data_IF_485280153658
#
_entry.id   IF_485280153658
#
_cell.length_a   1.000
_cell.length_b   1.000
_cell.length_c   1.000
_cell.angle_alpha   90.00
_cell.angle_beta   90.00
_cell.angle_gamma   90.00
#
_symmetry.space_group_name_H-M   'P 1'
#
loop_
_entity.id
_entity.type
_entity.pdbx_description
1 polymer ?
#
# COMPACT_ATOMS: atom_id res chain seq x y z
N UNK A 1 4.33 -8.28 -22.36
CA UNK A 1 4.38 -7.30 -21.58
C UNK A 1 4.71 -5.88 -21.57
N UNK A 2 3.48 -5.00 -21.71
CA UNK A 2 3.63 -3.54 -21.57
C UNK A 2 3.64 -3.10 -20.07
N UNK A 3 4.27 -2.39 -19.63
CA UNK A 3 5.00 -1.57 -18.88
C UNK A 3 4.56 0.06 -18.27
N UNK A 4 3.74 0.43 -17.65
CA UNK A 4 3.34 2.60 -18.08
C UNK A 4 4.63 3.06 -18.65
N UNK A 5 4.10 4.04 -19.06
CA UNK A 5 5.12 4.77 -19.75
C UNK A 5 5.56 5.87 -18.42
N UNK A 6 5.04 6.07 -17.19
CA UNK A 6 5.39 6.86 -16.27
C UNK A 6 5.69 5.89 -14.88
N UNK A 7 6.58 6.03 -14.21
CA UNK A 7 6.95 4.93 -13.00
C UNK A 7 6.00 4.91 -12.14
N UNK A 8 5.07 5.90 -11.92
CA UNK A 8 4.04 5.50 -11.35
C UNK A 8 2.83 7.20 -11.63
N UNK A 9 1.91 6.38 -12.42
CA UNK A 9 0.47 6.92 -13.15
C UNK A 9 -0.44 7.67 -12.34
N UNK A 10 -0.36 7.38 -11.45
CA UNK A 10 -1.20 8.37 -10.12
C UNK A 10 -2.43 8.61 -10.56
N UNK A 11 -3.17 7.77 -11.40
CA UNK A 11 -4.85 7.79 -11.80
C UNK A 11 -5.72 8.03 -11.30
N UNK A 12 -5.66 6.43 -10.79
CA UNK A 12 -6.76 6.10 -9.61
C UNK A 12 -7.50 6.52 -8.25
N UNK A 13 -6.17 7.23 -7.94
CA UNK A 13 -6.25 8.47 -6.56
C UNK A 13 -6.66 9.59 -6.98
N UNK A 14 -6.04 10.44 -8.00
CA UNK A 14 -6.27 11.70 -8.59
C UNK A 14 -6.83 12.19 -9.26
N UNK A 15 -7.63 10.78 -10.02
CA UNK A 15 -8.27 11.20 -11.42
C UNK A 15 -9.97 10.75 -11.21
N UNK A 16 -11.02 11.88 -10.53
CA UNK A 16 -12.17 10.84 -10.18
C UNK A 16 -13.14 11.33 -11.69
N UNK A 17 -14.47 10.47 -12.17
CA UNK A 17 -14.87 10.66 -12.99
C UNK A 17 -15.93 11.63 -12.42
N UNK A 18 -16.03 12.67 -13.56
CA UNK A 18 -17.23 13.54 -13.21
C UNK A 18 -18.31 13.37 -12.54
N UNK A 19 -19.23 11.99 -13.02
CA UNK A 19 -20.32 11.52 -12.47
C UNK A 19 -19.86 10.18 -11.36
N UNK A 20 -19.05 10.24 -10.53
CA UNK A 20 -18.56 9.27 -9.83
C UNK A 20 -19.45 9.16 -8.38
N UNK A 21 -20.01 7.84 -7.58
CA UNK A 21 -20.61 8.00 -6.61
C UNK A 21 -19.56 8.51 -5.64
N UNK A 22 -19.57 8.92 -4.36
CA UNK A 22 -19.45 9.06 -3.27
C UNK A 22 -18.25 8.05 -2.79
N UNK A 23 -18.10 6.87 -3.26
CA UNK A 23 -17.08 5.90 -2.72
C UNK A 23 -15.97 5.76 -3.98
N UNK A 24 -16.22 6.35 -5.24
CA UNK A 24 -15.41 6.28 -6.45
C UNK A 24 -16.02 5.20 -7.01
N UNK A 25 -17.34 4.49 -6.98
CA UNK A 25 -17.84 3.69 -8.08
C UNK A 25 -18.02 4.63 -9.43
N UNK A 26 -17.18 4.24 -10.30
CA UNK A 26 -17.52 5.35 -11.34
C UNK A 26 -19.09 4.29 -12.74
N UNK A 27 -19.76 5.46 -13.38
CA UNK A 27 -21.36 5.22 -13.41
C UNK A 27 -21.21 4.28 -15.41
N UNK A 28 -21.95 3.43 -15.92
CA UNK A 28 -21.79 2.30 -16.53
C UNK A 28 -21.88 3.36 -17.48
N UNK A 29 -21.85 4.51 -17.85
CA UNK A 29 -22.27 5.41 -19.03
C UNK A 29 -20.76 6.13 -18.90
N UNK A 30 -20.09 6.07 -18.01
CA UNK A 30 -18.68 7.12 -18.00
C UNK A 30 -17.61 6.10 -17.77
N UNK A 31 -17.98 4.56 -17.88
CA UNK A 31 -16.86 3.73 -17.75
C UNK A 31 -15.58 3.72 -19.41
N UNK A 32 -16.36 3.59 -20.60
CA UNK A 32 -15.08 3.79 -21.17
C UNK A 32 -14.72 5.13 -21.67
N UNK A 33 -15.21 6.18 -21.61
CA UNK A 33 -13.83 7.72 -21.41
C UNK A 33 -13.48 7.69 -20.65
N UNK A 34 -13.65 7.13 -18.96
CA UNK A 34 -12.59 7.25 -18.34
C UNK A 34 -11.75 5.99 -18.47
N UNK A 35 -11.72 5.05 -19.07
CA UNK A 35 -10.78 3.63 -19.14
C UNK A 35 -9.91 4.20 -20.50
N UNK A 36 -10.66 5.20 -21.49
CA UNK A 36 -9.97 5.57 -22.62
C UNK A 36 -8.56 6.50 -21.89
N UNK A 37 -9.46 7.84 -21.00
CA UNK A 37 -8.40 8.25 -21.02
C UNK A 37 -6.98 8.33 -19.59
N UNK A 38 -7.80 7.09 -19.11
CA UNK A 38 -6.42 6.26 -17.99
C UNK A 38 -5.55 5.47 -19.17
N UNK A 39 -6.12 5.08 -20.14
CA UNK A 39 -5.02 4.48 -20.99
C UNK A 39 -3.99 5.04 -21.63
N UNK A 40 -4.74 6.11 -22.15
CA UNK A 40 -4.02 7.37 -22.89
C UNK A 40 -2.83 7.90 -21.92
N UNK A 41 -3.38 8.11 -20.52
CA UNK A 41 -2.18 8.49 -19.54
C UNK A 41 -1.23 8.00 -18.94
N UNK A 42 -1.50 6.24 -19.17
CA UNK A 42 -0.43 5.65 -18.28
C UNK A 42 0.30 4.83 -19.43
N UNK A 43 -0.22 4.49 -20.51
CA UNK A 43 0.60 3.78 -21.61
C UNK A 43 1.03 4.36 -22.98
N UNK A 44 1.82 3.56 -23.71
CA UNK A 44 1.78 4.47 -25.07
C UNK A 44 0.44 3.74 -25.65
N UNK A 45 -0.24 4.34 -26.48
CA UNK A 45 -1.16 4.16 -27.12
C UNK A 45 -0.73 3.04 -28.24
N UNK A 46 0.42 3.99 -29.29
CA UNK A 46 0.85 3.43 -30.61
C UNK A 46 1.25 1.45 -30.18
N UNK A 47 2.12 1.85 -29.20
CA UNK A 47 2.48 0.05 -28.76
C UNK A 47 1.51 -0.91 -28.01
N UNK A 48 0.71 -0.23 -27.24
CA UNK A 48 -1.00 -0.71 -26.56
C UNK A 48 -1.69 -1.76 -28.38
N UNK A 49 -1.79 -0.80 -29.05
CA UNK A 49 -2.77 -1.06 -30.28
C UNK A 49 -1.88 -1.95 -31.34
N UNK A 50 -0.49 -2.35 -31.20
CA UNK A 50 0.06 -3.57 -32.08
C UNK A 50 0.38 -4.53 -31.27
N UNK A 51 -0.10 -4.93 -30.00
CA UNK A 51 0.38 -5.92 -29.45
C UNK A 51 -1.01 -6.27 -28.31
N UNK A 52 -2.26 -6.37 -28.37
CA UNK A 52 -3.48 -6.86 -27.95
C UNK A 52 -3.18 -8.02 -27.33
N UNK A 53 -2.69 -8.68 -27.35
CA UNK A 53 -1.97 -9.64 -26.49
C UNK A 53 -1.13 -9.65 -25.23
N UNK A 54 -1.00 -8.85 -25.25
CA UNK A 54 0.78 -8.33 -24.31
C UNK A 54 -0.64 -8.08 -22.75
N UNK A 55 -0.05 -8.41 -21.58
CA UNK A 55 -0.17 -8.09 -20.63
C UNK A 55 -0.22 -6.64 -20.13
N UNK A 56 -0.84 -5.70 -19.50
CA UNK A 56 -0.24 -4.11 -19.59
C UNK A 56 -0.26 -4.61 -17.79
N UNK A 57 1.10 -3.93 -17.36
CA UNK A 57 1.37 -3.57 -16.05
C UNK A 57 1.56 -2.52 -15.96
N UNK A 58 1.00 -1.29 -14.65
CA UNK A 58 1.44 -0.53 -13.97
C UNK A 58 1.80 -0.59 -12.62
N UNK A 59 2.43 0.33 -12.03
CA UNK A 59 2.70 0.44 -10.71
C UNK A 59 2.31 1.98 -10.14
N UNK A 60 1.56 1.77 -8.87
CA UNK A 60 0.95 3.20 -8.26
C UNK A 60 1.20 2.47 -6.62
N UNK A 61 2.08 2.50 -6.00
CA UNK A 61 1.82 2.53 -4.25
C UNK A 61 0.92 2.92 -3.88
N UNK A 62 0.39 4.13 -4.16
CA UNK A 62 -0.31 5.26 -3.41
C UNK A 62 -2.15 4.53 -3.48
N UNK A 63 -2.03 3.69 -4.07
CA UNK A 63 -3.75 3.27 -4.46
C UNK A 63 -3.89 2.22 -3.95
N UNK A 64 -2.89 1.47 -3.31
CA UNK A 64 -3.80 0.58 -1.41
C UNK A 64 -4.02 1.98 -0.38
N UNK A 65 -3.30 2.95 -0.47
CA UNK A 65 -3.61 3.91 0.80
C UNK A 65 -4.97 4.49 0.17
N UNK A 66 -4.95 4.91 -1.25
CA UNK A 66 -6.41 5.63 -1.43
C UNK A 66 -7.53 5.16 -0.95
N UNK A 67 -8.86 5.75 -0.97
CA UNK A 67 -10.38 5.71 -0.30
C UNK A 67 -10.71 5.18 -1.31
N UNK A 68 -10.74 5.71 -2.97
CA UNK A 68 -11.53 5.63 -4.02
C UNK A 68 -10.93 4.69 -4.88
N UNK A 69 -9.26 4.55 -4.88
CA UNK A 69 -8.90 3.60 -5.97
C UNK A 69 -9.50 2.03 -6.02
N UNK A 70 -9.82 1.79 -4.89
CA UNK A 70 -10.49 0.11 -5.32
C UNK A 70 -11.66 0.50 -6.23
N UNK A 71 -12.27 1.02 -5.90
CA UNK A 71 -13.91 1.59 -6.57
C UNK A 71 -13.79 1.72 -7.78
N UNK A 72 -12.64 2.57 -8.29
CA UNK A 72 -12.34 3.28 -9.19
C UNK A 72 -12.17 2.07 -10.17
N UNK A 73 -10.23 0.99 -9.58
CA UNK A 73 -10.44 0.31 -10.71
C UNK A 73 -11.20 -1.19 -10.90
N UNK A 74 -12.12 -1.40 -9.95
CA UNK A 74 -12.76 -2.45 -10.39
C UNK A 74 -14.16 -2.33 -11.06
N UNK A 75 -14.24 -0.64 -11.27
CA UNK A 75 -15.55 -0.10 -11.86
C UNK A 75 -15.12 -0.37 -13.41
N UNK A 76 -13.97 -0.06 -13.80
CA UNK A 76 -13.54 -0.09 -15.37
C UNK A 76 -12.32 -1.29 -15.72
N UNK A 77 -12.08 -2.08 -14.83
CA UNK A 77 -10.83 -3.09 -14.69
C UNK A 77 -11.43 -4.04 -14.54
N UNK A 78 -12.49 -4.69 -14.33
CA UNK A 78 -12.87 -5.97 -12.99
C UNK A 78 -12.18 -7.14 -12.68
N UNK A 79 -11.35 -7.33 -13.77
CA UNK A 79 -10.61 -8.40 -13.88
C UNK A 79 -9.31 -7.81 -13.85
N UNK A 80 -9.41 -6.97 -12.98
CA UNK A 80 -7.12 -6.73 -12.69
C UNK A 80 -6.54 -7.76 -12.02
N UNK A 81 -5.69 -7.63 -12.06
CA UNK A 81 -4.82 -8.28 -11.01
C UNK A 81 -4.31 -7.47 -9.75
N UNK A 82 -4.16 -7.59 -8.95
CA UNK A 82 -3.76 -6.87 -7.62
C UNK A 82 -2.29 -7.32 -6.87
N UNK A 83 -1.49 -6.89 -7.51
CA UNK A 83 0.21 -7.44 -6.60
C UNK A 83 0.10 -6.44 -5.04
N UNK A 84 0.45 -6.59 -4.35
CA UNK A 84 0.57 -5.92 -3.13
C UNK A 84 1.77 -6.41 -2.25
N UNK A 85 2.73 -5.54 -2.73
CA UNK A 85 4.24 -5.57 -1.66
C UNK A 85 4.04 -4.95 -0.33
N UNK A 86 4.50 -5.95 0.53
CA UNK A 86 4.72 -5.53 1.99
C UNK A 86 5.73 -5.76 2.51
N UNK A 87 6.63 -4.49 3.43
CA UNK A 87 7.30 -4.18 3.91
C UNK A 87 7.24 -4.31 5.05
N UNK A 88 8.66 -5.01 6.35
CA UNK A 88 8.52 -4.56 7.67
C UNK A 88 7.91 -3.18 7.74
N UNK A 89 6.86 -3.02 8.60
CA UNK A 89 6.25 -1.38 8.64
C UNK A 89 7.10 -0.33 8.88
N UNK A 90 8.25 -1.05 9.76
CA UNK A 90 9.02 0.22 10.65
C UNK A 90 10.36 0.29 9.36
N UNK A 91 10.72 -0.71 9.07
CA UNK A 91 12.12 -0.06 8.14
C UNK A 91 11.26 0.74 6.48
N UNK A 92 9.98 0.16 6.32
CA UNK A 92 9.15 0.81 5.22
C UNK A 92 9.48 2.46 5.82
N UNK A 93 9.01 2.74 6.99
CA UNK A 93 8.95 3.74 7.29
C UNK A 93 10.29 4.90 7.23
N UNK A 94 11.50 4.55 7.92
CA UNK A 94 12.40 4.66 7.53
C UNK A 94 13.13 4.83 6.26
N UNK A 95 12.94 4.07 5.51
CA UNK A 95 12.92 3.99 3.94
C UNK A 95 12.30 5.08 3.26
N UNK A 96 11.03 5.53 3.44
CA UNK A 96 10.20 6.06 2.95
C UNK A 96 10.74 7.77 3.57
N UNK A 97 11.37 7.92 4.69
CA UNK A 97 11.62 9.21 5.44
C UNK A 97 12.81 9.53 4.36
N UNK A 98 14.13 8.11 4.70
CA UNK A 98 15.38 8.95 3.73
C UNK A 98 14.93 9.47 2.06
N UNK A 99 14.13 8.72 1.41
CA UNK A 99 13.87 8.89 0.28
C UNK A 99 13.43 10.64 0.16
N UNK A 100 12.74 10.81 1.07
CA UNK A 100 11.59 12.17 1.12
C UNK A 100 12.30 13.28 1.81
N UNK A 101 13.24 13.02 2.85
CA UNK A 101 13.88 14.26 3.56
C UNK A 101 14.11 15.36 2.93
N UNK A 102 14.54 15.78 1.49
CA UNK A 102 14.73 16.77 0.85
C UNK A 102 13.48 17.68 1.28
N UNK A 103 12.22 17.10 0.44
CA UNK A 103 10.68 17.53 0.91
C UNK A 103 10.27 18.09 1.67
N UNK A 104 10.72 17.34 3.24
CA UNK A 104 10.34 17.50 4.61
C UNK A 104 11.23 18.56 5.35
N UNK A 105 12.37 19.05 4.83
CA UNK A 105 13.10 20.43 5.31
C UNK A 105 13.01 21.24 5.27
N UNK A 106 11.69 21.72 3.78
CA UNK A 106 11.13 22.77 3.40
C UNK A 106 9.95 23.24 4.44
N UNK A 107 9.54 21.81 4.79
CA UNK A 107 8.37 22.52 6.00
C UNK A 107 9.19 21.79 7.69
N UNK A 108 10.11 22.41 7.65
CA UNK A 108 10.54 22.35 8.75
C UNK A 108 10.79 21.10 9.83
N UNK A 109 10.65 20.38 8.97
CA UNK A 109 10.44 18.88 9.99
C UNK A 109 12.56 18.61 9.17
N UNK A 110 12.95 17.74 10.70
CA UNK A 110 14.26 17.98 10.56
C UNK A 110 14.81 16.37 10.94
N UNK A 111 14.10 15.53 11.89
CA UNK A 111 14.60 14.14 11.66
C UNK A 111 13.28 13.62 11.88
N UNK A 112 13.58 12.27 11.78
CA UNK A 112 12.61 11.05 11.46
C UNK A 112 11.55 10.93 12.19
N UNK A 113 12.19 11.52 13.99
CA UNK A 113 11.27 11.14 15.12
C UNK A 113 10.40 12.79 14.82
N UNK A 114 10.33 13.69 14.31
CA UNK A 114 9.76 14.56 14.37
C UNK A 114 8.15 14.47 13.29
N UNK A 115 9.08 13.35 12.01
CA UNK A 115 7.95 13.07 10.99
C UNK A 115 6.71 11.97 12.29
N UNK A 116 7.75 11.06 12.54
CA UNK A 116 6.72 10.01 13.56
C UNK A 116 5.55 10.37 14.50
N UNK A 117 5.82 11.43 15.44
CA UNK A 117 5.66 12.42 15.91
C UNK A 117 4.24 13.40 15.58
N UNK A 118 4.41 14.18 14.01
CA UNK A 118 3.76 14.61 13.56
C UNK A 118 2.45 13.37 12.86
N UNK A 119 2.90 12.34 12.92
CA UNK A 119 2.08 11.57 11.83
C UNK A 119 0.98 10.86 13.61
N UNK A 120 1.71 10.14 14.39
CA UNK A 120 1.23 10.11 15.57
C UNK A 120 0.29 11.13 15.89
N UNK A 121 0.25 11.83 15.81
CA UNK A 121 -0.57 12.97 16.57
C UNK A 121 -1.66 12.91 15.45
N UNK A 122 -1.88 12.89 14.24
CA UNK A 122 -2.82 12.78 13.77
C UNK A 122 -4.12 11.09 13.36
N UNK A 123 -2.81 9.91 13.79
CA UNK A 123 -3.58 8.94 14.11
C UNK A 123 -4.21 9.17 15.09
N UNK A 124 -3.85 9.69 16.51
CA UNK A 124 -4.60 9.72 17.79
C UNK A 124 -5.86 10.56 17.42
N UNK A 125 -5.56 12.19 16.88
CA UNK A 125 -6.60 13.09 16.32
C UNK A 125 -7.68 12.28 15.66
N UNK A 126 -7.92 11.22 15.20
CA UNK A 126 -8.52 10.26 14.23
C UNK A 126 -9.10 9.08 15.06
N UNK A 127 -8.42 8.83 15.46
CA UNK A 127 -9.28 7.82 16.94
C UNK A 127 -8.51 6.39 16.15
N UNK A 128 -7.43 6.55 15.65
CA UNK A 128 -6.78 5.18 15.26
C UNK A 128 -5.83 4.29 16.57
N UNK A 129 -5.21 5.49 17.00
CA UNK A 129 -4.59 5.38 18.16
C UNK A 129 -5.01 6.00 19.59
N UNK A 130 -4.66 5.55 20.61
CA UNK A 130 -4.96 5.99 21.74
C UNK A 130 -4.10 7.10 22.64
N UNK A 131 -4.32 8.11 23.25
CA UNK A 131 -3.10 9.28 23.75
C UNK A 131 -1.99 7.93 24.26
N UNK A 132 -2.06 6.87 24.59
CA UNK A 132 -1.05 5.58 25.21
C UNK A 132 0.28 5.34 23.96
N UNK A 133 -0.67 5.32 22.77
CA UNK A 133 0.12 5.06 21.56
C UNK A 133 -0.80 3.33 21.30
N UNK A 134 -1.21 2.91 22.17
CA UNK A 134 -2.11 1.70 21.67
C UNK A 134 -3.05 2.00 20.84
N UNK A 135 -3.10 0.51 19.88
CA UNK A 135 -4.09 0.93 18.56
C UNK A 135 -5.75 0.72 19.79
N UNK A 136 -6.35 1.36 19.02
CA UNK A 136 -7.77 2.28 19.87
C UNK A 136 -8.63 1.14 19.60
N UNK A 137 -9.65 0.76 20.69
CA UNK A 137 -10.30 -0.44 20.81
C UNK A 137 -11.75 -0.18 20.30
N UNK A 138 -11.83 -0.14 18.85
CA UNK A 138 -13.06 0.56 18.38
C UNK A 138 -13.32 -0.69 16.97
N UNK A 139 -14.67 -0.65 17.10
CA UNK A 139 -15.35 -1.82 15.82
C UNK A 139 -14.71 -1.50 14.57
N UNK A 140 -15.23 -2.24 13.65
CA UNK A 140 -14.39 -2.10 11.90
C UNK A 140 -15.17 -0.93 11.49
N UNK A 141 -16.62 -1.01 11.63
CA UNK A 141 -17.03 0.62 10.52
C UNK A 141 -16.72 1.77 11.46
N UNK A 142 -16.39 1.66 12.44
CA UNK A 142 -15.61 2.97 13.63
C UNK A 142 -14.45 3.39 13.28
N UNK A 143 -13.69 1.98 12.98
CA UNK A 143 -12.06 2.09 12.36
C UNK A 143 -11.83 2.50 11.23
N UNK A 144 -13.16 2.20 10.00
CA UNK A 144 -13.02 2.86 8.63
C UNK A 144 -13.04 4.03 8.56
N UNK A 145 -14.59 4.48 9.61
CA UNK A 145 -14.77 6.20 9.58
C UNK A 145 -13.27 7.12 10.06
N UNK A 146 -12.64 6.20 11.03
CA UNK A 146 -11.06 6.59 11.42
C UNK A 146 -10.50 6.89 10.75
N UNK A 147 -9.86 5.61 9.60
CA UNK A 147 -9.18 5.80 8.56
C UNK A 147 -9.79 6.83 7.64
N UNK A 148 -10.84 6.88 7.00
CA UNK A 148 -10.91 8.04 6.62
C UNK A 148 -10.70 9.44 7.28
N UNK A 149 -11.32 9.82 8.36
CA UNK A 149 -10.49 10.74 8.54
C UNK A 149 -9.14 11.10 8.58
N UNK A 150 -8.12 10.41 8.90
CA UNK A 150 -6.84 10.11 8.71
C UNK A 150 -5.98 10.15 7.51
N UNK A 151 -6.70 9.72 6.30
CA UNK A 151 -6.55 9.89 4.99
C UNK A 151 -6.58 11.15 4.37
N UNK A 152 -8.25 11.77 5.13
CA UNK A 152 -8.28 13.16 4.44
C UNK A 152 -8.21 14.69 5.24
N UNK A 153 -7.43 14.19 6.21
CA UNK A 153 -6.50 15.07 7.15
C UNK A 153 -5.02 14.99 6.54
N UNK A 154 -4.33 13.76 6.50
CA UNK A 154 -3.36 13.65 5.63
C UNK A 154 -3.06 14.43 4.28
N UNK A 155 -3.91 14.38 3.66
CA UNK A 155 -4.58 14.93 2.43
C UNK A 155 -4.20 16.74 2.42
N UNK A 156 -4.92 17.15 3.16
CA UNK A 156 -5.57 18.14 3.57
C UNK A 156 -4.44 19.15 4.36
N UNK A 157 -3.66 18.67 5.14
CA UNK A 157 -2.59 19.89 6.17
C UNK A 157 -1.12 19.43 5.28
N UNK A 158 -0.82 18.41 4.32
CA UNK A 158 0.09 18.30 4.13
C UNK A 158 1.42 18.55 4.96
N UNK A 159 1.25 18.29 6.15
CA UNK A 159 1.85 18.64 7.44
C UNK A 159 3.05 17.64 7.77
N UNK A 160 3.22 16.56 7.05
CA UNK A 160 4.32 15.49 7.80
C UNK A 160 4.59 14.65 6.71
N UNK A 161 5.23 13.88 6.82
CA UNK A 161 6.61 13.39 5.56
C UNK A 161 5.74 12.34 5.22
N UNK A 162 4.51 12.39 4.52
CA UNK A 162 3.89 11.72 3.63
C UNK A 162 3.37 10.24 4.13
N UNK A 163 2.58 10.53 5.41
CA UNK A 163 1.82 9.49 6.55
C UNK A 163 3.23 8.14 6.65
N UNK A 164 4.05 8.87 7.10
CA UNK A 164 5.14 7.69 7.52
C UNK A 164 4.71 7.13 8.08
N UNK A 165 4.18 6.84 9.24
CA UNK A 165 3.44 5.45 10.10
C UNK A 165 2.16 5.17 9.62
N UNK A 166 1.38 5.85 9.44
CA UNK A 166 0.10 5.21 8.85
C UNK A 166 -0.06 4.56 7.67
N UNK A 167 0.89 4.91 6.54
CA UNK A 167 1.21 3.86 5.77
C UNK A 167 1.50 2.25 5.95
N UNK A 168 2.11 2.14 7.49
CA UNK A 168 2.91 0.84 7.53
C UNK A 168 1.02 0.16 7.89
N UNK A 169 -0.11 0.78 8.33
CA UNK A 169 -1.14 -0.44 8.79
C UNK A 169 -1.62 -0.86 7.78
N UNK A 170 -1.48 -2.35 7.50
CA UNK A 170 -1.38 -2.19 6.01
C UNK A 170 -2.94 -3.31 6.17
N UNK A 171 -3.31 -3.81 7.11
CA UNK A 171 -4.77 -4.20 7.20
C UNK A 171 -6.09 -3.81 6.81
N UNK A 172 -5.75 -2.38 7.93
CA UNK A 172 -6.86 -1.18 7.46
C UNK A 172 -7.00 -1.14 5.98
N UNK A 173 -5.88 -0.75 5.40
CA UNK A 173 -5.84 -0.88 3.47
C UNK A 173 -6.19 -1.85 2.78
N UNK A 174 -5.69 -3.20 3.12
CA UNK A 174 -6.36 -4.21 2.65
C UNK A 174 -7.81 -4.90 2.24
N UNK A 175 -8.28 -4.16 3.72
CA UNK A 175 -9.92 -4.88 4.43
C UNK A 175 -10.38 -3.56 3.39
N UNK A 176 -10.19 -2.57 3.33
CA UNK A 176 -11.22 -1.60 2.21
C UNK A 176 -11.08 -2.47 0.93
N UNK A 177 -9.83 -2.47 0.30
CA UNK A 177 -9.81 -3.78 -1.11
C UNK A 177 -10.45 -4.76 -1.04
N UNK A 178 -10.77 -5.14 -0.11
CA UNK A 178 -11.53 -6.64 0.41
C UNK A 178 -12.81 -6.68 0.04
N UNK A 179 -13.27 -5.62 0.88
CA UNK A 179 -14.84 -4.85 0.68
C UNK A 179 -14.89 -4.58 -1.02
N UNK A 180 -14.22 -4.03 -1.55
CA UNK A 180 -14.82 -4.40 -3.23
C UNK A 180 -14.63 -5.47 -3.84
N UNK A 181 -14.18 -6.21 -3.40
CA UNK A 181 -14.31 -7.49 -4.04
C UNK A 181 -14.34 -8.80 -3.37
N UNK A 182 -15.68 -9.80 -3.59
CA UNK A 182 -16.03 -11.06 -2.93
C UNK A 182 -14.91 -11.30 -2.78
N UNK A 183 -15.32 -12.69 -2.05
CA UNK A 183 -14.16 -13.68 -1.62
C UNK A 183 -13.38 -15.03 -2.82
N UNK A 184 -14.22 -15.30 -3.71
CA UNK A 184 -13.65 -15.96 -5.19
C UNK A 184 -12.61 -14.59 -5.89
N UNK A 185 -13.23 -13.49 -6.27
CA UNK A 185 -12.70 -12.53 -6.89
C UNK A 185 -11.21 -12.06 -5.87
N UNK A 186 -11.41 -11.92 -4.49
CA UNK A 186 -10.18 -12.12 -3.88
C UNK A 186 -8.80 -13.21 -4.13
N UNK A 187 -9.62 -14.35 -3.92
CA UNK A 187 -8.56 -15.84 -4.58
C UNK A 187 -7.91 -15.21 -6.01
N UNK A 188 -8.64 -15.10 -7.06
CA UNK A 188 -8.32 -15.02 -8.39
C UNK A 188 -7.19 -13.86 -8.58
N UNK A 189 -7.88 -12.66 -7.92
CA UNK A 189 -7.23 -11.31 -8.26
C UNK A 189 -6.06 -10.77 -7.45
N UNK A 190 -6.20 -11.45 -6.11
CA UNK A 190 -5.49 -10.88 -5.62
C UNK A 190 -3.76 -11.74 -5.09
N UNK A 191 -2.85 -11.31 -5.18
CA UNK A 191 -1.44 -11.60 -5.21
C UNK A 191 -0.87 -11.00 -3.79
N UNK A 192 -0.47 -11.09 -2.49
CA UNK A 192 -0.16 -9.65 -1.55
C UNK A 192 1.18 -11.15 -1.06
N UNK A 193 2.03 -10.45 -0.99
CA UNK A 193 3.84 -10.85 -0.46
C UNK A 193 4.37 -9.68 0.21
N UNK A 194 5.17 -10.63 0.47
CA UNK A 194 6.53 -9.35 1.47
C UNK A 194 7.23 -9.53 0.75
N UNK A 195 8.02 -7.62 0.75
CA UNK A 195 9.15 -7.13 -0.37
C UNK A 195 10.35 -8.21 0.21
N UNK A 196 10.68 -8.71 0.83
CA UNK A 196 11.88 -9.63 1.65
C UNK A 196 12.25 -10.57 0.66
N UNK A 197 10.93 -11.51 0.30
CA UNK A 197 10.96 -12.62 -0.32
C UNK A 197 11.18 -12.22 -2.25
N UNK A 198 11.72 -10.52 -2.23
CA UNK A 198 11.76 -10.77 -3.90
C UNK A 198 13.29 -9.96 -3.38
N UNK A 199 14.24 -10.40 -2.36
CA UNK A 199 15.62 -10.35 -1.88
C UNK A 199 16.74 -11.10 -3.03
N UNK A 200 17.36 -10.26 -3.96
CA UNK A 200 18.41 -10.94 -4.87
C UNK A 200 19.27 -12.09 -3.40
N UNK A 201 19.22 -13.49 -4.63
CA UNK A 201 20.19 -14.47 -3.90
C UNK A 201 21.68 -13.64 -4.05
N UNK A 202 22.76 -14.96 -3.77
CA UNK A 202 23.87 -14.33 -3.83
C UNK A 202 24.43 -14.22 -5.19
N UNK A 203 23.76 -14.50 -6.19
CA UNK A 203 24.41 -13.94 -7.74
C UNK A 203 23.44 -12.65 -8.06
N UNK A 204 22.86 -12.05 -7.19
CA UNK A 204 21.89 -10.86 -7.78
C UNK A 204 20.57 -11.43 -8.38
N UNK A 205 20.12 -12.72 -8.58
CA UNK A 205 18.73 -12.72 -8.80
C UNK A 205 17.71 -13.31 -8.06
N UNK A 206 16.73 -12.10 -8.69
CA UNK A 206 15.41 -12.51 -7.51
C UNK A 206 14.76 -13.66 -8.41
N UNK A 207 13.87 -14.63 -7.68
CA UNK A 207 12.62 -15.77 -8.44
C UNK A 207 11.34 -14.82 -8.16
N UNK A 208 10.69 -14.59 -9.44
CA UNK A 208 9.59 -14.04 -9.47
C UNK A 208 8.47 -14.78 -9.94
N UNK A 209 9.04 -16.51 -9.96
CA UNK A 209 7.99 -17.48 -10.21
C UNK A 209 6.64 -17.06 -10.12
N UNK A 210 6.27 -17.22 -8.18
CA UNK A 210 5.02 -17.06 -8.11
C UNK A 210 4.10 -15.50 -8.74
N UNK A 211 4.94 -14.57 -9.27
CA UNK A 211 4.21 -13.47 -9.49
C UNK A 211 4.12 -13.67 -11.07
N UNK A 212 4.86 -14.24 -11.76
CA UNK A 212 4.90 -15.00 -13.26
C UNK A 212 3.77 -15.83 -13.06
N UNK A 213 3.09 -16.73 -12.79
CA UNK A 213 2.21 -17.42 -12.49
C UNK A 213 1.14 -16.83 -12.50
N UNK A 214 1.05 -16.08 -11.06
CA UNK A 214 -0.34 -15.08 -10.68
C UNK A 214 -0.74 -14.67 -11.75
N UNK A 215 0.20 -13.42 -12.24
CA UNK A 215 -0.33 -12.69 -13.99
C UNK A 215 -0.57 -13.91 -15.26
N UNK A 216 -0.10 -14.86 -14.85
CA UNK A 216 -0.52 -15.86 -16.30
C UNK A 216 0.57 -15.31 -17.81
N UNK A 217 1.64 -15.29 -17.39
CA UNK A 217 2.79 -14.68 -18.60
C UNK A 217 3.45 -16.10 -18.06
N UNK A 218 4.62 -16.57 -19.24
CA UNK A 218 5.03 -17.80 -19.29
C UNK A 218 6.27 -17.39 -18.08
N UNK A 219 6.26 -18.67 -17.63
CA UNK A 219 7.45 -18.82 -16.32
C UNK A 219 8.66 -18.55 -17.05
N UNK A 220 9.25 -17.17 -15.64
CA UNK A 220 10.14 -16.54 -15.51
C UNK A 220 10.79 -16.65 -14.19
N UNK A 221 11.96 -17.78 -14.23
CA UNK A 221 11.86 -17.99 -12.42
C UNK A 221 12.96 -16.97 -11.55
N UNK A 222 14.00 -16.32 -12.69
CA UNK A 222 14.83 -15.67 -12.09
C UNK A 222 14.86 -14.14 -13.34
N UNK A 223 14.91 -13.17 -12.54
CA UNK A 223 15.26 -11.59 -13.13
C UNK A 223 16.64 -11.18 -12.11
N UNK A 224 17.70 -10.68 -13.50
CA UNK A 224 18.62 -9.80 -12.37
C UNK A 224 17.64 -8.11 -12.21
N UNK A 225 18.63 -8.04 -11.21
CA UNK A 225 17.65 -6.77 -10.44
C UNK A 225 18.63 -6.07 -10.58
N UNK A 226 18.83 -4.58 -11.20
CA UNK A 226 19.44 -3.29 -11.02
C UNK A 226 18.88 -2.92 -9.94
N UNK A 227 19.49 -2.73 -8.87
CA UNK A 227 19.60 -1.62 -7.82
C UNK A 227 19.25 -0.33 -8.20
N UNK A 228 18.02 0.42 -8.70
CA UNK A 228 17.83 1.19 -9.34
C UNK A 228 17.64 2.50 -8.00
N UNK A 229 17.32 2.15 -6.99
CA UNK A 229 17.47 3.61 -6.21
C UNK A 229 18.24 3.22 -5.06
N UNK A 230 19.62 3.23 -4.58
CA UNK A 230 20.02 3.73 -3.27
C UNK A 230 19.40 4.39 -2.53
N UNK A 231 19.08 4.10 -1.73
CA UNK A 231 18.51 4.93 0.07
C UNK A 231 19.95 5.49 0.42
N UNK A 232 20.21 6.93 0.41
CA UNK A 232 21.37 7.33 0.98
C UNK A 232 21.61 7.30 2.06
N UNK A 233 22.74 6.68 2.37
CA UNK A 233 22.96 6.17 3.87
C UNK A 233 23.36 7.53 4.53
N UNK A 234 22.18 7.21 5.46
CA UNK A 234 22.03 8.08 6.83
C UNK A 234 22.01 7.35 8.00
N UNK A 235 23.04 5.98 8.14
CA UNK A 235 23.08 5.28 9.41
C UNK A 235 21.82 4.62 9.80
N UNK A 236 22.06 3.78 10.83
CA UNK A 236 20.58 2.96 11.15
C UNK A 236 20.09 3.94 11.77
N UNK A 237 18.48 3.94 11.86
CA UNK A 237 17.43 4.26 12.48
C UNK A 237 17.59 4.36 14.03
N UNK A 238 17.77 5.21 14.84
CA UNK A 238 17.56 5.01 16.33
C UNK A 238 16.61 3.87 16.82
N UNK A 239 17.93 3.04 17.95
CA UNK A 239 17.00 1.97 18.80
C UNK A 239 16.07 2.06 19.64
N UNK A 240 15.85 3.00 19.61
CA UNK A 240 15.01 3.68 20.98
C UNK A 240 13.66 3.55 20.08
N UNK A 241 13.48 4.64 18.54
CA UNK A 241 12.74 5.12 17.85
C UNK A 241 12.12 3.68 17.20
N UNK A 242 12.79 2.64 16.76
CA UNK A 242 12.72 1.18 15.94
C UNK A 242 11.50 0.27 16.92
N UNK A 243 12.04 0.43 18.05
CA UNK A 243 11.51 -0.21 19.54
C UNK A 243 9.81 0.13 19.40
N UNK A 244 10.11 1.73 19.65
CA UNK A 244 8.91 2.41 19.77
C UNK A 244 8.05 1.89 18.38
N UNK A 245 8.07 1.89 17.36
CA UNK A 245 7.68 2.05 16.50
C UNK A 245 7.03 0.38 16.37
N UNK A 246 8.23 -0.44 16.50
CA UNK A 246 7.58 -2.65 16.58
C UNK A 246 6.12 -2.39 17.63
N UNK A 247 6.32 -1.54 18.98
CA UNK A 247 5.26 -1.75 20.14
C UNK A 247 4.31 -1.18 19.21
N UNK A 248 4.02 -0.26 18.62
CA UNK A 248 2.84 0.43 17.72
C UNK A 248 2.21 -0.13 16.51
N UNK A 249 3.44 -0.95 15.64
CA UNK A 249 2.66 -1.83 14.83
C UNK A 249 2.18 -3.27 15.29
N UNK A 250 2.81 -3.40 15.76
CA UNK A 250 2.35 -5.36 16.69
C UNK A 250 1.14 -5.20 16.73
N UNK A 251 -0.16 -4.61 17.14
CA UNK A 251 -1.29 -5.30 16.69
C UNK A 251 -1.63 -4.99 15.71
N UNK A 252 -1.42 -4.14 15.07
CA UNK A 252 -1.62 -4.23 13.71
C UNK A 252 -1.37 -4.75 12.26
N UNK A 253 -0.14 -5.41 12.68
CA UNK A 253 0.25 -6.50 12.14
C UNK A 253 -0.35 -7.89 12.43
N UNK A 254 -0.57 -7.87 13.74
CA UNK A 254 -1.31 -9.29 14.31
C UNK A 254 -2.47 -9.42 13.22
N UNK A 255 -3.36 -7.96 13.63
CA UNK A 255 -4.34 -7.89 12.49
C UNK A 255 -4.75 -7.98 11.10
N UNK A 256 -3.16 -8.15 10.48
CA UNK A 256 -2.94 -8.27 9.24
C UNK A 256 -2.53 -10.04 9.15
N UNK A 257 -1.74 -10.73 10.06
CA UNK A 257 -1.49 -11.65 9.65
C UNK A 257 -3.58 -12.63 9.77
N UNK A 258 -4.17 -12.77 10.77
CA UNK A 258 -5.56 -12.92 10.79
C UNK A 258 -6.09 -12.76 9.61
N UNK A 259 -5.95 -11.24 9.18
CA UNK A 259 -6.83 -11.15 7.89
C UNK A 259 -6.11 -12.00 6.37
N UNK A 260 -4.86 -12.39 6.32
CA UNK A 260 -4.29 -13.00 5.27
C UNK A 260 -4.06 -14.43 6.06
N UNK A 261 -3.99 -15.33 6.59
CA UNK A 261 -4.22 -16.54 7.04
C UNK A 261 -2.59 -17.13 7.29
N UNK A 262 -2.71 -18.66 6.65
CA UNK A 262 -1.90 -19.28 6.86
C UNK A 262 0.01 -19.00 6.08
N UNK A 263 0.89 -18.43 6.38
CA UNK A 263 2.07 -18.41 5.85
C UNK A 263 2.30 -16.59 6.40
N UNK A 264 1.13 -16.12 6.39
CA UNK A 264 2.05 -14.58 7.17
C UNK A 264 2.37 -14.74 9.02
N UNK A 265 2.17 -15.57 9.19
CA UNK A 265 2.59 -15.87 10.93
C UNK A 265 3.45 -15.08 11.14
N UNK A 266 3.96 -13.90 11.80
CA UNK A 266 5.10 -13.31 12.14
C UNK A 266 6.41 -13.02 11.20
N UNK A 267 5.37 -12.75 10.07
CA UNK A 267 6.80 -12.46 8.98
C UNK A 267 7.87 -11.30 9.44
N UNK A 268 7.68 -10.27 10.61
CA UNK A 268 8.32 -9.59 10.79
C UNK A 268 8.93 -10.16 12.48
N UNK A 269 9.85 -10.56 12.97
CA UNK A 269 10.10 -10.71 14.55
C UNK A 269 9.76 -9.59 15.10
N UNK A 270 9.11 -9.41 15.56
CA UNK A 270 8.50 -8.73 16.52
C UNK A 270 8.65 -9.42 17.89
N UNK A 271 9.58 -9.06 19.34
CA UNK A 271 9.85 -9.99 20.09
C UNK A 271 8.21 -10.45 20.76
N UNK A 272 8.07 -12.15 20.93
CA UNK A 272 7.05 -12.64 21.66
C UNK A 272 6.60 -11.51 22.82
N UNK A 273 5.86 -10.65 22.87
CA UNK A 273 5.04 -10.06 24.05
C UNK A 273 3.48 -9.89 24.12
N UNK A 274 2.85 -10.30 24.25
CA UNK A 274 1.32 -10.00 24.72
C UNK A 274 0.64 -9.63 23.20
N UNK A 275 -0.26 -10.53 22.74
CA UNK A 275 -1.43 -10.58 22.08
C UNK A 275 -2.48 -10.28 22.64
N UNK A 276 -3.28 -9.63 22.34
CA UNK A 276 -4.85 -9.18 22.82
C UNK A 276 -5.40 -9.61 21.63
N UNK A 277 -6.89 -10.21 21.52
CA UNK A 277 -7.43 -10.28 20.00
C UNK A 277 -7.99 -9.01 19.44
N UNK A 278 -7.77 -8.65 18.75
CA UNK A 278 -8.46 -7.34 18.22
C UNK A 278 -9.81 -7.64 17.40
N UNK A 279 -9.53 -8.59 16.84
CA UNK A 279 -10.85 -8.75 15.70
C UNK A 279 -11.16 -10.36 15.92
N UNK A 280 -12.34 -11.09 16.81
CA UNK A 280 -12.85 -12.18 16.34
C UNK A 280 -14.00 -12.30 15.64
N UNK A 281 -14.91 -11.24 15.13
CA UNK A 281 -15.83 -11.65 14.33
C UNK A 281 -16.03 -11.02 12.88
N UNK A 282 -15.10 -11.66 11.79
CA UNK A 282 -15.26 -11.43 10.62
C UNK A 282 -14.97 -12.58 9.67
N UNK A 283 -15.59 -14.03 9.80
CA UNK A 283 -15.10 -14.99 9.31
C UNK A 283 -16.67 -14.81 8.42
#
# INVERSE_FOLDING_TARGET
MITSKRKEPHWFERKPSPNEASDGRIPEKDKYAYLKAYREHAFNITETRSHLNKTMIEKTPFYMYDLKAAYRIKSVLPKAKIIALLRDPVERAYSNYKMDKHAYARNKIHSFEDCIEADIAILKLAGILSQNESAATINLPDFDKAWARYAVTYRTYRLNCGSVVGRGIYAAQLRRWFKVYNKEERKMQFFVMKSEDLRPDKYGRVDITNITRFIGVGEKNFTEVKKIHGTRDMGPMQKETKERLRRLYKPFNDDLYELLGPGWENPWPYTKEISLPFFKDLL
#
